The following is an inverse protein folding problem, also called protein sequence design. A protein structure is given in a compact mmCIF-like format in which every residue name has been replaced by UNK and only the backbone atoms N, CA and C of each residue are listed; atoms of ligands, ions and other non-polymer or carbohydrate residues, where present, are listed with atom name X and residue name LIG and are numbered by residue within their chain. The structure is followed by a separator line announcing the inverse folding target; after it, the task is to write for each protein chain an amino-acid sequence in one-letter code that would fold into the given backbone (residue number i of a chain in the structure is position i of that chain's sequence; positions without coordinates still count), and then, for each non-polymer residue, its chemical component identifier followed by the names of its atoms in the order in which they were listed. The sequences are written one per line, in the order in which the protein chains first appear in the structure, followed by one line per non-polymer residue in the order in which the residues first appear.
data_IF_235392225175
#
_entry.id   IF_235392225175
#
_cell.length_a   1.000
_cell.length_b   1.000
_cell.length_c   1.000
_cell.angle_alpha   90.00
_cell.angle_beta   90.00
_cell.angle_gamma   90.00
#
_symmetry.space_group_name_H-M   'P 1'
#
loop_
_entity.id
_entity.type
_entity.pdbx_description
1 polymer ?
#
# COMPACT_ATOMS: atom_id res chain seq x y z
N UNK A 1 2.38 -11.70 21.50
CA UNK A 1 2.22 -11.06 19.81
C UNK A 1 1.28 -11.58 18.93
N UNK A 2 2.25 -13.02 18.82
CA UNK A 2 0.97 -14.10 17.76
C UNK A 2 -0.28 -14.45 17.87
N UNK A 3 -1.06 -13.63 19.03
CA UNK A 3 -2.36 -13.71 19.52
C UNK A 3 -3.01 -13.07 18.50
N UNK A 4 -2.07 -11.60 18.18
CA UNK A 4 -3.16 -10.55 17.70
C UNK A 4 -3.07 -10.63 15.77
N UNK A 5 -2.17 -11.98 14.97
CA UNK A 5 -2.35 -12.20 13.90
C UNK A 5 -3.73 -12.87 13.74
N UNK A 6 -4.12 -13.70 14.90
CA UNK A 6 -5.16 -14.84 14.79
C UNK A 6 -6.43 -14.03 15.29
N UNK A 7 -6.52 -12.95 15.41
CA UNK A 7 -7.72 -11.88 15.79
C UNK A 7 -8.46 -11.59 14.29
N UNK A 8 -10.02 -11.71 14.36
CA UNK A 8 -11.15 -11.96 13.68
C UNK A 8 -10.76 -10.33 13.05
N UNK A 9 -9.65 -9.88 12.07
CA UNK A 9 -9.63 -8.21 12.01
C UNK A 9 -10.87 -8.28 10.38
N UNK A 10 -11.84 -6.98 10.52
CA UNK A 10 -12.39 -7.17 9.61
C UNK A 10 -11.88 -7.30 8.42
N UNK A 11 -12.07 -7.36 7.41
CA UNK A 11 -11.75 -8.57 6.09
C UNK A 11 -11.63 -6.71 5.81
N UNK A 12 -12.51 -5.61 5.72
CA UNK A 12 -12.28 -4.57 4.87
C UNK A 12 -11.18 -3.57 5.44
N UNK A 13 -10.25 -3.81 7.22
CA UNK A 13 -9.37 -2.94 7.62
C UNK A 13 -8.12 -3.69 6.74
N UNK A 14 -8.24 -4.96 6.53
CA UNK A 14 -6.96 -5.79 5.74
C UNK A 14 -6.86 -4.81 4.41
N UNK A 15 -8.16 -4.91 3.85
CA UNK A 15 -7.99 -4.16 2.65
C UNK A 15 -8.01 -3.13 2.04
N UNK A 16 -8.01 -2.29 3.37
CA UNK A 16 -7.47 -1.11 3.13
C UNK A 16 -6.25 -0.71 3.41
N UNK A 17 -5.40 -1.24 3.97
CA UNK A 17 -4.18 -1.75 4.55
C UNK A 17 -3.16 -2.12 3.35
N UNK A 18 -3.96 -3.28 2.52
CA UNK A 18 -3.11 -3.48 0.77
C UNK A 18 -3.61 -2.55 0.11
N UNK A 19 -4.79 -1.62 -0.13
CA UNK A 19 -4.52 -0.46 -0.65
C UNK A 19 -3.81 0.49 -0.38
N UNK A 20 -3.95 0.87 0.71
CA UNK A 20 -2.68 1.95 0.85
C UNK A 20 -1.33 1.87 1.04
N UNK A 21 -0.84 0.85 1.39
CA UNK A 21 0.01 -0.29 0.96
C UNK A 21 0.77 0.07 0.07
N UNK A 22 0.43 0.00 -1.19
CA UNK A 22 0.31 0.28 -2.52
C UNK A 22 0.42 1.62 -2.95
N UNK A 23 -0.14 2.56 -2.14
CA UNK A 23 -0.20 3.71 -2.74
C UNK A 23 1.57 4.43 -1.89
N UNK A 24 1.55 4.26 -0.83
CA UNK A 24 2.94 4.14 0.01
C UNK A 24 4.31 3.50 -0.51
N UNK A 25 3.82 2.26 -1.43
CA UNK A 25 5.03 1.73 -1.85
C UNK A 25 5.30 1.62 -3.22
N UNK A 26 4.67 2.41 -3.98
CA UNK A 26 4.85 3.01 -5.02
C UNK A 26 5.21 4.60 -5.38
N UNK A 27 5.15 5.45 -4.29
CA UNK A 27 5.87 6.48 -4.32
C UNK A 27 7.45 6.38 -3.65
N UNK A 28 8.11 6.92 -4.81
CA UNK A 28 9.03 7.15 -4.35
C UNK A 28 9.70 7.62 -3.26
N UNK A 29 10.78 6.64 -2.42
CA UNK A 29 11.45 7.49 -1.01
C UNK A 29 12.03 8.27 -1.04
N UNK A 30 12.21 9.35 -0.12
CA UNK A 30 13.62 10.12 0.18
C UNK A 30 12.88 11.93 0.02
N UNK A 31 11.73 11.56 -0.40
CA UNK A 31 10.73 13.28 -0.04
C UNK A 31 10.05 13.59 0.73
N UNK A 32 9.81 14.73 1.34
CA UNK A 32 8.67 14.83 2.56
C UNK A 32 7.39 14.38 1.89
N UNK A 33 7.13 14.27 0.82
CA UNK A 33 5.30 13.76 0.55
C UNK A 33 5.33 12.69 0.68
N UNK A 34 6.26 11.54 0.89
CA UNK A 34 6.46 9.84 1.04
C UNK A 34 5.81 9.77 2.97
N UNK A 35 6.72 10.82 3.39
CA UNK A 35 7.07 10.75 4.88
C UNK A 35 5.75 11.11 5.55
N UNK A 36 5.24 12.33 4.74
CA UNK A 36 3.78 12.72 5.30
C UNK A 36 2.96 11.69 4.99
N UNK A 37 2.95 11.02 3.80
CA UNK A 37 2.06 9.55 3.75
C UNK A 37 2.20 8.81 4.42
N UNK A 38 3.70 8.40 4.89
CA UNK A 38 3.53 7.57 5.65
C UNK A 38 3.14 7.84 7.10
N UNK A 39 3.40 8.53 7.70
CA UNK A 39 3.09 9.23 9.11
C UNK A 39 1.60 9.30 9.30
N UNK A 40 1.13 10.12 7.60
CA UNK A 40 -0.80 9.99 7.83
C UNK A 40 -1.39 8.09 8.17
N UNK A 41 -0.92 7.26 7.11
CA UNK A 41 -1.15 6.23 6.98
C UNK A 41 -0.67 5.19 8.34
N UNK A 42 0.18 5.82 8.95
CA UNK A 42 0.68 4.86 10.59
C UNK A 42 -0.80 5.22 11.55
N UNK A 43 -1.49 6.61 11.29
CA UNK A 43 -2.78 6.80 12.28
C UNK A 43 -3.64 6.24 11.94
N UNK A 44 -3.61 5.59 10.86
CA UNK A 44 -4.93 5.66 10.69
C UNK A 44 -5.59 3.74 11.27
N UNK A 45 -6.70 3.45 11.46
CA UNK A 45 -6.99 2.06 12.36
C UNK A 45 -7.04 1.05 11.00
N UNK A 46 -6.00 0.60 10.66
CA UNK A 46 -6.24 -0.77 9.70
C UNK A 46 -5.08 -1.81 10.36
N UNK A 47 -5.06 -2.90 9.63
CA UNK A 47 -3.74 -3.65 9.54
C UNK A 47 -2.45 -3.32 9.26
N UNK A 48 -1.61 -2.84 10.00
CA UNK A 48 -0.32 -2.30 10.16
C UNK A 48 0.68 -3.23 9.69
N UNK A 49 0.54 -4.51 9.73
CA UNK A 49 1.61 -5.96 9.10
C UNK A 49 1.00 -5.90 8.12
N UNK A 50 -0.08 -5.99 7.23
CA UNK A 50 -0.38 -5.96 5.96
C UNK A 50 -0.05 -4.86 5.26
N UNK A 51 0.03 -3.63 6.18
CA UNK A 51 0.25 -1.95 5.48
C UNK A 51 1.93 -2.15 4.80
N UNK A 52 2.99 -2.84 6.11
CA UNK A 52 4.03 -2.43 6.04
C UNK A 52 4.80 -3.95 5.32
N UNK A 53 3.65 -5.12 4.82
CA UNK A 53 3.83 -6.15 4.28
C UNK A 53 3.83 -5.75 2.26
N UNK A 54 2.81 -4.98 2.32
CA UNK A 54 2.31 -4.88 0.83
C UNK A 54 2.83 -3.50 0.68
N UNK A 55 3.44 -2.64 1.70
CA UNK A 55 4.54 -1.35 0.82
C UNK A 55 5.68 -2.02 0.64
N UNK A 56 6.07 -3.33 1.33
CA UNK A 56 7.56 -3.67 1.00
C UNK A 56 7.06 -4.47 -0.76
N UNK A 57 6.42 -4.97 -0.97
CA UNK A 57 6.32 -5.44 -1.75
C UNK A 57 5.74 -4.55 -2.96
N UNK A 58 5.09 -3.91 -2.97
CA UNK A 58 4.62 -2.62 -3.79
C UNK A 58 6.07 -2.16 -4.57
N UNK A 59 6.63 -1.82 -2.94
CA UNK A 59 7.94 -1.09 -3.31
C UNK A 59 9.24 -1.59 -4.27
N UNK A 60 9.07 -3.04 -4.32
CA UNK A 60 10.44 -3.88 -4.91
C UNK A 60 8.86 -4.02 -6.52
N UNK A 61 8.09 -3.80 -6.80
CA UNK A 61 7.35 -3.88 -8.34
C UNK A 61 7.19 -2.86 -8.58
N UNK A 62 7.44 -1.39 -8.07
CA UNK A 62 7.66 -0.09 -8.23
C UNK A 62 8.26 0.59 -8.99
N UNK A 63 9.75 -0.08 -9.31
CA UNK A 63 10.82 0.15 -10.94
C UNK A 63 10.27 -0.18 -12.11
N UNK A 64 9.36 -1.48 -11.92
CA UNK A 64 9.09 -2.11 -13.19
C UNK A 64 7.59 -1.08 -13.86
N UNK A 65 7.15 -0.23 -12.86
CA UNK A 65 6.52 0.71 -13.56
C UNK A 65 6.65 1.83 -14.13
N UNK A 66 8.12 2.47 -13.25
CA UNK A 66 8.40 3.58 -13.72
C UNK A 66 7.92 4.16 -15.03
N UNK A 67 8.10 3.62 -16.02
CA UNK A 67 7.64 4.45 -17.00
C UNK A 67 6.40 4.54 -17.26
N UNK A 68 5.11 4.27 -16.61
CA UNK A 68 3.89 4.19 -16.63
C UNK A 68 3.92 5.51 -15.50
N UNK A 69 4.42 5.54 -14.58
CA UNK A 69 4.18 6.62 -13.38
C UNK A 69 4.92 7.86 -14.47
N UNK A 70 6.39 7.68 -14.62
CA UNK A 70 7.03 8.89 -15.42
C UNK A 70 5.76 9.94 -16.22
N UNK A 71 5.32 8.85 -17.61
CA UNK A 71 4.12 9.02 -18.58
C UNK A 71 3.11 9.85 -17.73
N UNK A 72 2.76 9.16 -17.02
CA UNK A 72 0.75 9.58 -16.16
C UNK A 72 1.59 10.90 -15.17
N UNK A 73 2.37 11.17 -14.41
CA UNK A 73 3.00 12.71 -13.88
C UNK A 73 3.62 13.51 -15.01
N UNK A 74 3.80 13.10 -16.24
CA UNK A 74 4.20 14.33 -16.63
C UNK A 74 3.09 14.60 -17.32
N UNK A 75 2.19 14.56 -17.82
CA UNK A 75 0.56 13.94 -18.50
C UNK A 75 0.02 15.06 -17.21
N UNK A 76 -0.09 14.69 -15.71
CA UNK A 76 -0.38 15.80 -14.78
C UNK A 76 0.14 17.23 -15.46
N UNK A 77 1.10 17.28 -14.76
CA UNK A 77 2.42 18.51 -14.61
C UNK A 77 2.02 20.06 -15.47
N UNK A 78 2.17 19.27 -16.71
CA UNK A 78 2.23 19.92 -17.94
C UNK A 78 0.43 20.31 -18.25
N UNK A 79 -0.35 19.45 -17.73
CA UNK A 79 -1.71 19.77 -18.09
C UNK A 79 -2.08 21.21 -17.87
N UNK A 80 -2.79 22.03 -19.26
CA UNK A 80 -2.43 23.44 -18.94
C UNK A 80 -3.48 24.12 -18.03
N UNK A 81 -4.59 23.14 -17.65
CA UNK A 81 -5.76 23.40 -16.83
C UNK A 81 -4.83 23.69 -15.31
N UNK A 82 -4.14 22.44 -15.15
CA UNK A 82 -3.38 22.37 -13.58
C UNK A 82 -1.99 23.04 -13.56
N UNK A 83 -1.71 23.70 -14.92
CA UNK A 83 0.10 24.48 -14.92
C UNK A 83 -0.08 25.61 -13.79
N UNK A 84 -1.13 26.37 -13.80
CA UNK A 84 -1.06 27.29 -12.81
C UNK A 84 -1.03 27.22 -11.03
N UNK A 85 -2.00 25.96 -10.71
CA UNK A 85 -2.10 25.97 -9.55
C UNK A 85 -0.77 25.05 -8.99
N UNK A 86 0.05 24.34 -9.91
CA UNK A 86 0.96 23.86 -9.60
C UNK A 86 2.50 24.60 -9.50
N UNK A 87 2.35 25.83 -9.95
CA UNK A 87 3.22 27.32 -10.03
C UNK A 87 2.74 28.06 -8.93
N UNK A 88 1.85 27.69 -8.23
CA UNK A 88 1.41 29.02 -7.03
C UNK A 88 1.58 27.70 -6.16
N UNK A 89 1.74 26.48 -6.15
CA UNK A 89 2.43 25.48 -4.96
C UNK A 89 3.87 25.54 -4.95
N UNK A 90 4.28 26.11 -6.21
CA UNK A 90 6.17 26.11 -5.99
C UNK A 90 6.73 27.26 -5.56
N UNK A 91 5.43 28.34 -5.35
CA UNK A 91 6.15 29.55 -4.69
C UNK A 91 5.97 29.49 -2.80
N UNK A 92 5.08 28.48 -2.87
CA UNK A 92 5.38 28.00 -1.46
C UNK A 92 6.80 27.71 -0.67
N UNK A 93 7.23 28.07 0.34
CA UNK A 93 8.46 27.45 0.62
C UNK A 93 7.91 26.41 1.35
N UNK A 94 9.07 25.60 1.42
CA UNK A 94 8.72 24.01 2.02
C UNK A 94 8.67 22.96 0.66
N UNK A 95 7.36 23.49 0.03
CA UNK A 95 6.80 22.63 -0.70
C UNK A 95 7.40 21.97 -1.92
N UNK A 96 8.72 22.48 -2.19
CA UNK A 96 9.58 21.66 -2.92
C UNK A 96 10.40 20.62 -2.21
N UNK A 97 10.40 20.33 -1.16
CA UNK A 97 10.80 19.05 -0.52
C UNK A 97 10.08 18.13 -0.58
N UNK A 98 8.42 18.28 -0.87
CA UNK A 98 7.67 17.28 -1.43
C UNK A 98 7.93 16.67 -2.75
N UNK A 99 8.61 17.04 -3.41
CA UNK A 99 9.06 16.51 -4.64
C UNK A 99 7.93 16.12 -5.86
N UNK A 100 6.51 16.89 -5.49
CA UNK A 100 5.64 16.61 -6.30
C UNK A 100 5.71 16.77 -7.75
N UNK A 101 6.65 17.95 -7.85
CA UNK A 101 7.20 17.91 -9.02
C UNK A 101 7.91 17.10 -10.16
N UNK A 102 8.38 16.37 -9.32
CA UNK A 102 9.49 15.40 -9.72
C UNK A 102 8.13 13.89 -10.79
N UNK A 103 7.60 13.72 -11.64
CA UNK A 103 7.42 13.28 -12.71
C UNK A 103 6.82 11.87 -12.07
N UNK A 104 8.03 11.17 -11.69
CA UNK A 104 7.58 9.55 -11.03
C UNK A 104 7.16 9.75 -9.25
N UNK A 105 7.10 11.03 -8.92
CA UNK A 105 6.41 11.01 -7.79
C UNK A 105 4.78 11.46 -7.94
N UNK A 106 4.49 12.36 -8.99
CA UNK A 106 3.52 13.03 -9.20
C UNK A 106 2.45 11.80 -9.77
N UNK A 107 3.46 10.99 -10.83
CA UNK A 107 2.82 9.81 -11.46
C UNK A 107 2.17 8.60 -10.80
N UNK A 108 3.35 8.26 -9.25
CA UNK A 108 3.02 7.06 -8.62
C UNK A 108 1.92 7.18 -7.61
N UNK A 109 1.88 8.85 -7.19
CA UNK A 109 0.70 8.90 -6.06
C UNK A 109 -0.72 9.02 -7.51
N UNK A 110 -0.57 9.89 -8.21
CA UNK A 110 -1.96 9.75 -9.21
C UNK A 110 -2.02 8.19 -9.12
N UNK A 111 -1.33 7.19 -10.03
CA UNK A 111 -1.56 5.85 -9.86
C UNK A 111 -2.00 5.06 -8.77
N UNK A 112 -1.31 5.10 -7.13
CA UNK A 112 -1.71 4.77 -6.26
C UNK A 112 -3.09 5.34 -6.23
N UNK A 113 -3.53 6.57 -5.87
CA UNK A 113 -4.63 7.03 -5.63
C UNK A 113 -6.17 6.52 -6.45
N UNK A 114 -6.11 6.41 -7.73
CA UNK A 114 -6.51 5.66 -8.59
C UNK A 114 -6.58 4.23 -8.57
N UNK A 115 -5.89 3.60 -8.31
CA UNK A 115 -5.90 1.89 -8.06
C UNK A 115 -6.61 2.32 -6.54
N UNK A 116 -6.56 2.64 -5.93
CA UNK A 116 -6.81 2.26 -4.40
C UNK A 116 -8.32 1.55 -4.24
N UNK A 117 -9.49 2.06 -5.34
CA UNK A 117 -10.35 1.49 -5.00
C UNK A 117 -10.50 -0.12 -5.67
N UNK A 118 -10.15 -0.01 -7.17
CA UNK A 118 -9.96 -1.36 -7.36
C UNK A 118 -9.21 -2.22 -6.41
N UNK A 119 -8.02 -2.05 -6.43
CA UNK A 119 -7.19 -2.84 -4.96
C UNK A 119 -8.13 -3.30 -3.55
N UNK A 120 -9.00 -2.28 -3.42
CA UNK A 120 -9.96 -2.69 -2.25
C UNK A 120 -10.41 -3.66 -2.19
N UNK A 121 -11.65 -3.44 -3.05
CA UNK A 121 -12.60 -4.45 -3.99
C UNK A 121 -11.78 -6.11 -4.02
N UNK A 122 -10.63 -6.23 -5.22
CA UNK A 122 -9.83 -7.17 -4.90
C UNK A 122 -9.40 -7.50 -3.69
N UNK A 123 -8.65 -7.09 -3.11
CA UNK A 123 -8.09 -7.65 -1.65
C UNK A 123 -9.30 -7.83 -1.24
N UNK A 124 -11.01 -7.22 -0.72
CA UNK A 124 -11.67 -7.85 0.27
C UNK A 124 -12.25 -9.58 -0.74
N UNK A 125 -12.20 -9.39 -2.33
CA UNK A 125 -13.07 -10.51 -2.50
C UNK A 125 -11.46 -11.72 -2.29
N UNK A 126 -10.35 -11.29 -2.60
CA UNK A 126 -9.10 -12.41 -2.35
C UNK A 126 -9.49 -12.90 -0.83
N UNK A 127 -9.53 -11.52 0.02
CA UNK A 127 -9.40 -12.60 1.69
C UNK A 127 -11.01 -12.98 1.74
N UNK A 128 -12.23 -12.78 0.82
CA UNK A 128 -13.15 -13.62 1.19
C UNK A 128 -13.05 -15.21 0.61
N UNK A 129 -12.34 -15.15 -0.63
CA UNK A 129 -11.96 -16.34 -0.92
C UNK A 129 -10.99 -17.70 -0.38
N UNK A 130 -9.85 -16.68 0.35
CA UNK A 130 -8.73 -16.96 1.61
C UNK A 130 -9.70 -17.85 2.73
N UNK A 131 -10.26 -17.14 2.86
CA UNK A 131 -11.41 -17.52 4.41
C UNK A 131 -12.12 -18.64 4.36
N UNK A 132 -13.04 -18.62 2.88
CA UNK A 132 -13.45 -19.48 2.73
C UNK A 132 -13.36 -20.48 2.03
N UNK A 133 -12.23 -20.63 1.08
CA UNK A 133 -12.15 -21.82 0.38
C UNK A 133 -10.41 -22.44 0.52
N UNK A 134 -9.87 -21.44 0.89
CA UNK A 134 -8.12 -22.20 0.74
C UNK A 134 -7.45 -22.44 2.26
N UNK A 135 -8.16 -21.90 3.33
CA UNK A 135 -7.82 -21.59 4.75
C UNK A 135 -8.62 -23.45 5.31
N UNK A 136 -9.52 -23.99 4.82
CA UNK A 136 -10.07 -25.21 4.96
C UNK A 136 -9.33 -26.65 4.45
N UNK A 137 -8.44 -25.75 2.90
CA UNK A 137 -8.13 -27.14 2.53
C UNK A 137 -6.63 -26.90 2.49
N UNK A 138 -5.96 -26.05 2.98
CA UNK A 138 -4.90 -25.70 3.86
C UNK A 138 -4.30 -26.60 5.42
N UNK A 139 -5.41 -26.39 6.46
CA UNK A 139 -5.73 -26.81 7.55
C UNK A 139 -5.47 -28.75 7.38
N UNK A 140 -6.58 -29.34 6.50
CA UNK A 140 -5.71 -30.11 6.04
C UNK A 140 -5.06 -31.37 5.39
N UNK A 141 -3.44 -30.50 5.15
CA UNK A 141 -2.50 -30.72 4.82
C UNK A 141 -1.66 -31.17 6.08
N UNK A 142 -1.45 -32.69 6.28
CA UNK A 142 -0.79 -33.17 7.45
C UNK A 142 0.31 -32.11 7.62
N UNK A 143 1.02 -31.77 7.10
CA UNK A 143 2.41 -30.94 7.10
C UNK A 143 2.27 -29.34 8.09
N UNK A 144 1.18 -28.80 7.41
CA UNK A 144 0.36 -27.57 8.46
C UNK A 144 -0.29 -28.35 9.52
N UNK A 145 -0.37 -29.13 10.12
CA UNK A 145 -0.78 -30.07 11.41
C UNK A 145 0.38 -29.94 11.98
N UNK A 146 1.67 -31.15 11.47
CA UNK A 146 3.20 -30.44 12.48
C UNK A 146 3.43 -29.64 12.22
N UNK A 147 3.65 -28.52 11.63
CA UNK A 147 4.09 -26.89 11.89
C UNK A 147 3.45 -26.52 12.77
N UNK A 148 1.87 -26.88 12.99
CA UNK A 148 0.97 -25.81 14.08
C UNK A 148 0.81 -26.31 15.51
N UNK A 149 1.65 -27.86 15.65
CA UNK A 149 1.64 -28.06 16.73
C UNK A 149 3.06 -27.81 17.39
N UNK A 150 4.09 -27.61 16.26
CA UNK A 150 5.54 -27.20 16.53
C UNK A 150 5.57 -25.37 16.56
N UNK A 151 4.72 -24.58 16.82
CA UNK A 151 4.28 -23.31 16.96
C UNK A 151 3.74 -23.08 18.27
N UNK A 152 2.99 -24.54 18.86
CA UNK A 152 1.75 -24.72 20.48
C UNK A 152 2.87 -25.20 21.57
N UNK A 153 4.42 -25.74 20.74
CA UNK A 153 5.05 -26.73 21.72
C UNK A 153 5.97 -25.60 22.35
N UNK A 154 5.92 -24.24 21.99
CA UNK A 154 7.34 -23.29 22.86
C UNK A 154 6.10 -21.89 23.33
N UNK A 155 5.34 -22.38 24.35
CA UNK A 155 4.90 -22.02 25.47
C UNK A 155 4.67 -22.71 26.62
N UNK A 156 5.17 -23.22 26.67
CA UNK A 156 5.36 -23.46 28.39
C UNK A 156 7.18 -23.26 29.14
#
# INVERSE_FOLDING_TARGET
MLKSLNTNRNPGEIAHAVSIGFILGFVPKGNLLWVFLFILFVFVRINKGALFLITLLASAIAPSLDGLFDSLGYWVLVHPSLSPSFSLLLDIPFIAFTSFNDTLVMGSLCFGLLSYIPLYFLARLFIRVWRNSLLPKLVTIPLFKKLGNLFKIKSA
#
